data_IF_042991839101
#
_entry.id   IF_042991839101
#
_cell.length_a   1.000
_cell.length_b   1.000
_cell.length_c   1.000
_cell.angle_alpha   90.00
_cell.angle_beta   90.00
_cell.angle_gamma   90.00
#
_symmetry.space_group_name_H-M   'P 1'
#
loop_
_entity.id
_entity.type
_entity.pdbx_description
1 polymer ?
#
# COMPACT_ATOMS: atom_id res chain seq x y z
N UNK A 1 -10.68 -28.02 11.69
CA UNK A 1 -11.02 -26.87 10.45
C UNK A 1 -10.07 -25.41 11.12
N UNK A 2 -9.02 -25.44 10.04
CA UNK A 2 -8.14 -24.14 10.52
C UNK A 2 -7.33 -23.51 9.21
N UNK A 3 -8.12 -22.93 8.46
CA UNK A 3 -7.71 -22.32 6.87
C UNK A 3 -7.02 -20.95 7.33
N UNK A 4 -5.40 -21.33 7.62
CA UNK A 4 -4.51 -19.70 7.36
C UNK A 4 -3.72 -19.99 6.52
N UNK A 5 -4.27 -20.04 5.22
CA UNK A 5 -4.42 -18.19 4.95
C UNK A 5 -2.71 -17.88 4.31
N UNK A 6 -2.75 -18.19 3.06
CA UNK A 6 -1.09 -16.76 2.73
C UNK A 6 0.08 -17.02 2.44
N UNK A 7 0.68 -17.71 1.59
CA UNK A 7 1.81 -17.56 1.07
C UNK A 7 2.21 -16.81 1.08
N UNK A 8 3.69 -16.59 1.69
CA UNK A 8 4.73 -15.59 1.99
C UNK A 8 4.62 -14.30 1.00
N UNK A 9 4.28 -13.35 0.38
CA UNK A 9 5.16 -12.14 -0.24
C UNK A 9 5.98 -11.85 0.46
N UNK A 10 7.39 -12.29 -0.30
CA UNK A 10 8.54 -11.36 -0.21
C UNK A 10 8.65 -10.09 0.22
N UNK A 11 7.97 -9.15 0.55
CA UNK A 11 8.43 -7.85 0.59
C UNK A 11 9.78 -6.90 0.46
N UNK A 12 8.88 -6.12 -0.78
CA UNK A 12 10.31 -5.89 -1.63
C UNK A 12 10.33 -4.84 -0.76
N UNK A 13 11.24 -4.59 0.06
CA UNK A 13 11.74 -3.24 1.27
C UNK A 13 12.37 -2.80 0.58
N UNK A 14 13.36 -3.43 -0.55
CA UNK A 14 14.77 -2.23 -0.49
C UNK A 14 15.09 -1.22 -0.87
N UNK A 15 13.95 -0.30 -2.23
CA UNK A 15 14.10 0.60 -2.44
C UNK A 15 13.43 1.99 -1.41
N UNK A 16 12.69 1.60 -0.75
CA UNK A 16 11.97 2.61 -0.07
C UNK A 16 12.10 2.91 1.19
N UNK A 17 13.39 2.82 1.82
CA UNK A 17 13.49 2.49 3.32
C UNK A 17 13.77 3.54 3.42
N UNK A 18 14.89 4.36 2.34
CA UNK A 18 15.79 5.49 2.92
C UNK A 18 14.81 6.83 2.28
N UNK A 19 13.60 6.39 1.96
CA UNK A 19 12.88 7.78 1.63
C UNK A 19 11.42 7.87 3.07
N UNK A 20 11.75 6.69 3.79
CA UNK A 20 10.43 6.51 4.66
C UNK A 20 11.83 6.76 6.27
N UNK A 21 12.88 6.68 6.26
CA UNK A 21 13.55 6.92 7.01
C UNK A 21 13.98 8.13 7.25
N UNK A 22 13.63 9.48 6.72
CA UNK A 22 13.52 10.71 6.67
C UNK A 22 12.25 11.54 7.09
N UNK A 23 11.30 11.07 7.44
CA UNK A 23 10.33 11.81 7.46
C UNK A 23 9.21 10.85 8.39
N UNK A 24 9.18 10.94 9.71
CA UNK A 24 9.24 10.26 10.71
C UNK A 24 7.75 10.18 11.12
N UNK A 25 6.86 11.56 10.93
CA UNK A 25 5.22 11.32 11.02
C UNK A 25 4.55 10.70 10.35
N UNK A 26 3.82 9.93 11.37
CA UNK A 26 3.03 9.34 10.68
C UNK A 26 1.76 9.02 9.24
N UNK A 27 1.65 10.81 8.96
CA UNK A 27 1.33 11.51 7.85
C UNK A 27 1.41 11.36 6.89
N UNK A 28 2.50 11.61 6.65
CA UNK A 28 4.06 12.00 5.37
C UNK A 28 3.92 10.42 5.37
N UNK A 29 4.52 9.56 6.47
CA UNK A 29 4.32 8.00 5.52
C UNK A 29 3.07 6.97 4.85
N UNK A 30 1.91 7.87 5.58
CA UNK A 30 0.50 6.92 4.98
C UNK A 30 0.79 7.63 3.38
N UNK A 31 0.80 8.93 3.23
CA UNK A 31 0.68 9.66 1.84
C UNK A 31 1.93 9.01 1.06
N UNK A 32 3.52 8.46 1.66
CA UNK A 32 4.06 8.17 0.70
C UNK A 32 3.77 6.82 0.46
N UNK A 33 2.80 5.54 1.19
CA UNK A 33 2.76 4.49 0.32
C UNK A 33 1.14 4.90 -0.31
N UNK A 34 0.49 5.52 -0.51
CA UNK A 34 -0.17 5.99 -1.14
C UNK A 34 -0.26 6.15 -2.93
N UNK A 35 0.79 7.46 -2.66
CA UNK A 35 1.42 7.73 -3.91
C UNK A 35 2.43 6.83 -4.41
N UNK A 36 2.97 5.80 -4.08
CA UNK A 36 3.49 4.32 -3.95
C UNK A 36 2.66 3.55 -5.14
N UNK A 37 1.59 3.41 -4.55
CA UNK A 37 0.52 2.92 -4.77
C UNK A 37 -0.30 2.93 -6.04
N UNK A 38 -0.38 4.84 -6.07
CA UNK A 38 -0.88 5.39 -7.71
C UNK A 38 0.20 4.69 -8.45
N UNK A 39 1.55 4.74 -8.06
CA UNK A 39 2.91 4.97 -9.21
C UNK A 39 2.58 3.77 -9.78
N UNK A 40 2.79 2.41 -9.02
CA UNK A 40 2.47 1.14 -9.27
C UNK A 40 1.27 0.98 -10.10
N UNK A 41 0.21 1.40 -10.24
CA UNK A 41 -0.67 1.30 -10.93
C UNK A 41 -0.40 1.86 -12.31
N UNK A 42 -0.12 3.52 -12.26
CA UNK A 42 -0.01 3.83 -13.48
C UNK A 42 1.10 3.33 -14.71
N UNK A 43 1.77 2.30 -13.71
CA UNK A 43 2.75 1.22 -14.13
C UNK A 43 1.97 0.27 -14.78
N UNK A 44 0.89 0.25 -14.35
CA UNK A 44 -0.07 -0.93 -14.48
C UNK A 44 0.62 -2.50 -13.87
N UNK A 45 1.27 -1.94 -12.84
CA UNK A 45 1.44 -3.36 -11.91
C UNK A 45 0.69 -3.48 -10.77
N UNK A 46 -0.35 -3.88 -11.22
CA UNK A 46 -1.77 -3.80 -10.03
C UNK A 46 -1.18 -5.05 -9.07
N UNK A 47 -0.43 -5.73 -9.05
CA UNK A 47 -0.07 -6.50 -7.86
C UNK A 47 0.65 -5.65 -6.90
N UNK A 48 1.59 -4.99 -7.21
CA UNK A 48 2.40 -4.26 -6.45
C UNK A 48 1.67 -2.91 -5.65
N UNK A 49 0.28 -2.55 -6.83
CA UNK A 49 -0.45 -1.32 -6.14
C UNK A 49 -1.11 -2.09 -4.84
N UNK A 50 -1.81 -2.98 -5.21
CA UNK A 50 -2.56 -3.94 -4.25
C UNK A 50 -1.61 -4.23 -3.01
N UNK A 51 -0.85 -4.77 -3.23
CA UNK A 51 0.02 -5.14 -2.00
C UNK A 51 0.81 -3.91 -0.86
N UNK A 52 0.40 -2.71 -2.12
CA UNK A 52 0.64 -1.64 -1.29
C UNK A 52 0.11 -0.64 -0.26
N UNK A 53 -1.25 -0.76 -1.07
CA UNK A 53 -2.66 -0.77 -0.71
C UNK A 53 -3.19 -1.52 0.89
N UNK A 54 -2.73 -2.74 0.71
CA UNK A 54 -2.74 -3.57 1.97
C UNK A 54 -2.13 -3.07 2.97
N UNK A 55 -0.99 -2.83 2.49
CA UNK A 55 0.28 -2.72 3.63
C UNK A 55 -0.15 -1.21 4.24
N UNK A 56 -0.76 -0.13 3.57
CA UNK A 56 -1.01 1.24 4.04
C UNK A 56 -2.26 1.65 4.89
N UNK A 57 -3.12 0.27 4.64
CA UNK A 57 -4.72 -0.14 5.20
C UNK A 57 -4.06 -0.82 6.52
N UNK A 58 -3.39 -1.80 6.87
CA UNK A 58 -3.03 -2.03 7.51
C UNK A 58 -2.24 -1.44 8.78
N UNK A 59 -1.60 -0.47 8.41
CA UNK A 59 -0.39 0.04 9.55
C UNK A 59 -0.58 1.42 9.52
N UNK A 60 -1.85 2.10 8.79
CA UNK A 60 -2.44 3.30 8.76
C UNK A 60 -3.75 3.59 8.56
N UNK A 61 -4.82 2.74 8.95
CA UNK A 61 -6.12 2.66 8.71
C UNK A 61 -6.88 4.05 8.69
N UNK A 62 -6.75 4.74 9.81
CA UNK A 62 -6.89 5.80 9.97
C UNK A 62 -6.72 7.36 9.18
N UNK A 63 -6.49 7.00 8.51
CA UNK A 63 -5.54 8.10 7.60
C UNK A 63 -6.02 8.54 6.49
N UNK A 64 -6.27 9.50 5.93
CA UNK A 64 -6.84 10.09 4.67
C UNK A 64 -6.42 9.50 3.79
N UNK A 65 -4.73 9.04 3.32
CA UNK A 65 -4.20 8.21 3.20
C UNK A 65 -4.91 7.01 1.94
N UNK A 66 -5.27 6.53 3.34
CA UNK A 66 -5.88 5.05 3.51
C UNK A 66 -7.61 4.80 3.28
N UNK A 67 -8.10 5.63 3.54
CA UNK A 67 -9.60 6.52 3.01
C UNK A 67 -10.03 6.03 1.22
N UNK A 68 -8.64 7.10 1.20
CA UNK A 68 -8.70 7.47 -0.59
C UNK A 68 -7.98 5.82 -1.04
N UNK A 69 -6.96 5.37 -0.85
CA UNK A 69 -6.77 3.85 -1.45
C UNK A 69 -7.65 3.00 -1.24
N UNK A 70 -8.69 2.87 -0.34
CA UNK A 70 -9.85 2.04 -0.31
C UNK A 70 -10.90 2.43 -1.86
N UNK A 71 -11.09 3.67 -1.84
CA UNK A 71 -11.83 4.20 -3.13
C UNK A 71 -10.81 4.13 -4.46
N UNK A 72 -9.60 3.71 -4.47
CA UNK A 72 -9.13 3.65 -5.60
C UNK A 72 -9.56 2.33 -5.55
N UNK A 73 -8.26 1.18 -4.95
CA UNK A 73 -8.62 -0.52 -5.10
C UNK A 73 -9.89 -0.80 -5.92
N UNK A 74 -10.68 -0.28 -4.55
CA UNK A 74 -12.47 -0.50 -5.57
C UNK A 74 -12.67 -0.26 -6.92
N UNK A 75 -12.30 0.35 -7.46
CA UNK A 75 -12.54 1.35 -8.83
C UNK A 75 -11.62 -0.08 -10.18
N UNK A 76 -10.62 -0.07 -9.67
CA UNK A 76 -9.64 -1.09 -10.17
C UNK A 76 -9.83 -2.52 -10.35
N UNK A 77 -11.03 -2.98 -9.47
CA UNK A 77 -11.33 -4.59 -8.75
C UNK A 77 -12.79 -4.44 -9.55
N UNK A 78 -13.39 -3.60 -10.28
CA UNK A 78 -14.54 -3.37 -10.34
C UNK A 78 -14.22 -3.51 -12.37
N UNK A 79 -13.42 -3.54 -12.89
CA UNK A 79 -13.04 -3.90 -14.12
C UNK A 79 -12.32 -4.96 -14.54
#
# INVERSE_FOLDING_TARGET
MYKNVGKGKRIAKEPFTTLLNNYPEAFTRAEGYFGLAQTYLAMGNKDLARSTIDYLLDHYPESNAAQEAKAIIKTFEAK
#
